data_IF_497729121015
#
_entry.id   IF_497729121015
#
_cell.length_a   1.000
_cell.length_b   1.000
_cell.length_c   1.000
_cell.angle_alpha   90.00
_cell.angle_beta   90.00
_cell.angle_gamma   90.00
#
_symmetry.space_group_name_H-M   'P 1'
#
loop_
_entity.id
_entity.type
_entity.pdbx_description
1 polymer ?
#
# COMPACT_ATOMS: atom_id res chain seq x y z
N UNK A 1 -13.31 -79.97 21.86
CA UNK A 1 -14.48 -78.83 22.21
C UNK A 1 -14.00 -78.50 23.98
N UNK A 2 -14.13 -77.12 24.20
CA UNK A 2 -13.67 -76.09 25.54
C UNK A 2 -12.43 -76.16 25.89
N UNK A 3 -11.58 -75.02 25.31
CA UNK A 3 -12.00 -73.39 25.51
C UNK A 3 -11.33 -73.35 26.89
N UNK A 4 -10.19 -72.45 26.78
CA UNK A 4 -8.69 -72.02 27.49
C UNK A 4 -9.28 -71.21 28.34
N UNK A 5 -9.20 -71.72 29.48
CA UNK A 5 -8.50 -70.78 30.70
C UNK A 5 -7.09 -69.71 30.39
N UNK A 6 -7.07 -68.43 29.54
CA UNK A 6 -6.52 -67.69 29.34
C UNK A 6 -7.37 -66.36 29.61
N UNK A 7 -8.32 -65.94 30.83
CA UNK A 7 -8.89 -64.66 30.72
C UNK A 7 -7.98 -63.90 32.23
N UNK A 8 -7.25 -63.67 32.17
CA UNK A 8 -6.28 -62.67 32.98
C UNK A 8 -5.12 -62.13 32.02
N UNK A 9 -5.19 -61.63 31.15
CA UNK A 9 -4.44 -60.70 30.08
C UNK A 9 -5.17 -59.86 28.94
N UNK A 10 -5.85 -58.50 29.24
CA UNK A 10 -7.27 -58.22 28.37
C UNK A 10 -7.22 -57.52 28.77
N UNK A 11 -7.12 -56.34 29.39
CA UNK A 11 -7.20 -54.40 30.00
C UNK A 11 -5.83 -53.58 29.97
N UNK A 12 -4.80 -54.10 29.41
CA UNK A 12 -4.13 -53.13 29.38
C UNK A 12 -3.39 -52.52 28.12
N UNK A 13 -4.15 -52.26 26.84
CA UNK A 13 -3.72 -51.44 26.01
C UNK A 13 -4.92 -50.62 24.76
N UNK A 14 -5.85 -50.11 25.72
CA UNK A 14 -6.65 -49.12 24.84
C UNK A 14 -6.32 -47.21 25.59
N UNK A 15 -5.08 -47.29 25.37
CA UNK A 15 -4.89 -45.53 26.03
C UNK A 15 -3.10 -45.67 25.10
N UNK A 16 -3.54 -45.10 24.17
CA UNK A 16 -2.14 -44.95 22.70
C UNK A 16 -2.84 -44.46 21.55
N UNK A 17 -4.25 -44.00 21.47
CA UNK A 17 -4.89 -43.10 20.08
C UNK A 17 -5.40 -41.80 20.64
N UNK A 18 -5.12 -41.02 20.56
CA UNK A 18 -5.34 -39.16 20.58
C UNK A 18 -3.35 -38.53 21.04
N UNK A 19 -2.84 -38.51 20.28
CA UNK A 19 -2.18 -37.54 21.11
C UNK A 19 -0.96 -37.10 19.66
N UNK A 20 -1.80 -36.87 18.64
CA UNK A 20 -1.35 -36.88 16.82
C UNK A 20 -2.70 -36.26 16.47
N UNK A 21 -2.73 -34.80 15.86
CA UNK A 21 -3.87 -34.23 15.46
C UNK A 21 -4.04 -33.14 15.81
N UNK A 22 -3.68 -32.44 16.95
CA UNK A 22 -3.77 -30.75 17.53
C UNK A 22 -3.23 -29.79 17.14
N UNK A 23 -2.65 -29.93 15.78
CA UNK A 23 -2.11 -28.55 15.27
C UNK A 23 -3.35 -28.26 14.53
N UNK A 24 -4.53 -28.51 15.43
CA UNK A 24 -5.48 -27.63 15.14
C UNK A 24 -5.18 -26.29 14.62
N UNK A 25 -5.55 -25.67 13.64
CA UNK A 25 -4.70 -24.45 12.76
C UNK A 25 -5.84 -23.84 13.99
N UNK A 26 -4.94 -22.53 14.51
CA UNK A 26 -6.19 -22.12 15.69
C UNK A 26 -7.01 -21.39 15.11
N UNK A 27 -7.09 -20.79 13.57
CA UNK A 27 -8.43 -20.07 13.19
C UNK A 27 -9.64 -20.79 12.94
N UNK A 28 -9.80 -22.61 12.98
CA UNK A 28 -10.77 -23.09 12.51
C UNK A 28 -11.86 -22.86 13.47
N UNK A 29 -11.32 -22.33 14.81
CA UNK A 29 -12.67 -22.60 16.06
C UNK A 29 -13.37 -21.26 16.01
N UNK A 30 -12.90 -20.30 15.15
CA UNK A 30 -13.56 -19.24 15.44
C UNK A 30 -14.39 -19.30 14.16
N UNK A 31 -15.88 -18.90 13.84
CA UNK A 31 -16.93 -18.37 12.51
C UNK A 31 -16.18 -17.75 11.85
N UNK A 32 -16.48 -17.83 10.51
CA UNK A 32 -16.35 -16.98 9.62
C UNK A 32 -16.54 -15.11 9.80
N UNK A 33 -14.85 -14.50 10.45
CA UNK A 33 -15.07 -13.07 10.57
C UNK A 33 -15.40 -12.30 9.26
N UNK A 34 -16.76 -11.65 9.34
CA UNK A 34 -16.55 -10.60 8.34
C UNK A 34 -15.78 -9.39 8.02
N UNK A 35 -14.65 -9.14 9.07
CA UNK A 35 -13.95 -8.14 9.77
C UNK A 35 -12.99 -7.75 8.35
N UNK A 36 -12.57 -8.89 7.31
CA UNK A 36 -11.55 -8.95 6.55
C UNK A 36 -12.37 -8.24 5.21
N UNK A 37 -12.34 -6.80 4.86
CA UNK A 37 -12.60 -6.25 3.61
C UNK A 37 -11.81 -6.96 2.76
N UNK A 38 -10.30 -6.48 2.45
CA UNK A 38 -9.49 -6.39 1.61
C UNK A 38 -8.09 -7.80 2.54
N UNK A 39 -8.00 -8.55 1.70
CA UNK A 39 -6.59 -9.27 1.72
C UNK A 39 -5.61 -9.06 1.09
N UNK A 40 -4.64 -8.31 1.70
CA UNK A 40 -3.44 -8.13 1.03
C UNK A 40 -2.23 -9.44 0.83
N UNK A 41 -1.90 -9.77 -0.38
CA UNK A 41 -0.96 -10.64 -0.70
C UNK A 41 0.23 -10.16 -1.02
N UNK A 42 1.41 -10.29 -0.59
CA UNK A 42 2.80 -9.78 -1.16
C UNK A 42 3.95 -10.82 -0.62
N UNK A 43 5.09 -11.19 -1.39
CA UNK A 43 5.90 -11.37 -1.47
C UNK A 43 7.22 -10.92 0.07
N UNK A 44 7.90 -11.78 0.42
CA UNK A 44 8.33 -11.92 1.77
C UNK A 44 10.16 -10.93 0.99
N UNK A 45 9.78 -9.98 0.60
CA UNK A 45 10.71 -8.94 -0.18
C UNK A 45 10.88 -7.51 0.70
N UNK A 46 12.13 -7.03 0.89
CA UNK A 46 11.78 -5.58 1.72
C UNK A 46 10.76 -4.68 0.81
N UNK A 47 10.98 -4.42 -0.35
CA UNK A 47 9.91 -3.50 -0.77
C UNK A 47 7.92 -3.74 -0.38
N UNK A 48 7.60 -4.77 -0.88
CA UNK A 48 6.18 -5.63 -0.86
C UNK A 48 5.44 -5.31 0.36
N UNK A 49 7.05 -6.05 1.27
CA UNK A 49 6.53 -6.18 3.20
C UNK A 49 6.15 -4.51 3.36
N UNK A 50 7.24 -3.50 2.81
CA UNK A 50 7.07 -2.45 4.08
C UNK A 50 5.68 -1.88 3.71
N UNK A 51 5.40 -2.26 1.91
CA UNK A 51 4.01 -1.69 1.83
C UNK A 51 2.63 -2.44 2.28
N UNK A 52 3.09 -3.74 2.57
CA UNK A 52 2.26 -4.54 3.13
C UNK A 52 1.93 -4.27 4.78
N UNK A 53 3.00 -3.80 5.10
CA UNK A 53 2.94 -3.53 6.94
C UNK A 53 2.04 -2.22 6.73
N UNK A 54 2.18 -0.94 5.53
CA UNK A 54 1.74 0.38 6.12
C UNK A 54 0.31 0.10 5.33
N UNK A 55 -0.10 -0.79 4.72
CA UNK A 55 -1.73 -0.91 4.21
C UNK A 55 -2.35 -1.70 5.32
N UNK A 56 -1.77 -2.77 6.60
CA UNK A 56 -1.86 -2.88 7.74
C UNK A 56 -2.36 -1.89 8.51
N UNK A 57 -1.31 -0.92 8.68
CA UNK A 57 -1.13 0.27 9.57
C UNK A 57 -2.14 0.76 9.17
N UNK A 58 -2.64 1.58 8.11
CA UNK A 58 -3.81 2.59 8.17
C UNK A 58 -4.90 2.16 7.88
N UNK A 59 -5.06 0.84 7.38
CA UNK A 59 -6.50 0.38 6.89
C UNK A 59 -7.19 -0.67 7.87
N UNK A 60 -6.33 -1.34 8.49
CA UNK A 60 -6.41 -2.47 9.75
C UNK A 60 -6.77 -3.39 8.74
N UNK A 61 -6.07 -3.79 7.61
CA UNK A 61 -6.43 -5.05 6.40
C UNK A 61 -5.40 -6.22 7.25
N UNK A 62 -5.61 -7.27 6.89
CA UNK A 62 -4.66 -8.24 6.96
C UNK A 62 -4.03 -8.51 6.06
N UNK A 63 -2.88 -8.84 6.25
CA UNK A 63 -1.79 -9.47 5.30
C UNK A 63 -1.17 -10.80 4.81
N UNK A 64 -1.02 -11.91 3.71
CA UNK A 64 -0.44 -12.63 3.74
C UNK A 64 1.31 -12.47 3.11
N UNK A 65 2.58 -12.79 3.72
CA UNK A 65 3.70 -12.87 2.98
C UNK A 65 3.79 -14.35 2.83
N UNK A 66 4.30 -14.12 1.44
CA UNK A 66 4.53 -15.55 0.86
C UNK A 66 5.93 -15.55 0.55
N UNK A 67 6.62 -17.06 0.40
CA UNK A 67 7.76 -17.40 0.46
C UNK A 67 8.37 -16.67 -0.93
N UNK A 68 9.79 -16.16 -0.80
CA UNK A 68 10.49 -15.96 -2.14
C UNK A 68 11.43 -17.13 -2.19
N UNK A 69 11.03 -17.87 -3.81
CA UNK A 69 11.75 -18.67 -4.80
C UNK A 69 13.23 -18.51 -3.86
N UNK A 70 14.38 -17.80 -3.82
CA UNK A 70 15.44 -17.39 -3.07
C UNK A 70 15.44 -17.79 -1.92
N UNK A 71 14.29 -17.51 -0.88
CA UNK A 71 14.85 -17.98 0.42
C UNK A 71 14.52 -19.31 1.02
N UNK A 72 15.49 -19.78 1.95
CA UNK A 72 15.31 -20.65 2.64
C UNK A 72 13.96 -21.38 3.43
N UNK A 73 13.88 -19.59 3.55
CA UNK A 73 12.21 -20.05 4.51
C UNK A 73 11.12 -19.70 3.27
N UNK A 74 10.49 -20.92 3.42
CA UNK A 74 9.51 -21.45 2.70
C UNK A 74 7.63 -21.46 3.41
N UNK A 75 8.05 -20.52 4.35
CA UNK A 75 6.73 -20.34 5.59
C UNK A 75 5.93 -19.76 5.06
N UNK A 76 4.63 -19.61 4.42
CA UNK A 76 3.52 -18.25 4.77
C UNK A 76 3.07 -17.80 5.79
N UNK A 77 3.36 -16.74 5.79
CA UNK A 77 3.07 -15.93 7.17
C UNK A 77 1.74 -14.64 7.17
N UNK A 78 0.68 -14.73 7.95
CA UNK A 78 -0.23 -14.37 8.19
C UNK A 78 -0.34 -13.41 9.45
N UNK A 79 -0.70 -11.82 9.16
CA UNK A 79 -0.31 -11.00 10.00
C UNK A 79 -1.56 -10.32 9.76
N UNK A 80 -2.42 -9.94 11.33
CA UNK A 80 -3.38 -9.53 11.42
C UNK A 80 -3.57 -8.45 11.78
N UNK A 81 -4.45 -7.46 12.12
CA UNK A 81 -3.96 -6.11 12.55
C UNK A 81 -4.15 -5.93 14.28
N UNK A 82 -4.26 -6.55 14.57
CA UNK A 82 -4.61 -7.02 16.43
C UNK A 82 -3.86 -8.58 16.44
N UNK A 83 -3.05 -8.70 17.19
CA UNK A 83 -2.62 -10.18 17.90
C UNK A 83 -1.54 -10.81 16.82
N UNK A 84 -0.62 -12.24 17.78
CA UNK A 84 0.06 -12.30 16.72
C UNK A 84 -0.04 -12.84 14.98
N UNK A 85 1.33 -13.01 14.63
CA UNK A 85 1.19 -13.50 13.37
C UNK A 85 1.46 -15.22 12.90
N UNK A 86 0.72 -15.63 12.27
CA UNK A 86 0.36 -17.15 12.02
C UNK A 86 0.99 -17.69 10.62
N UNK A 87 1.97 -18.97 11.19
CA UNK A 87 2.25 -19.50 10.14
C UNK A 87 1.37 -20.19 9.60
N UNK A 88 1.05 -20.41 7.88
CA UNK A 88 0.53 -20.96 7.64
C UNK A 88 1.04 -22.15 6.59
N UNK A 89 0.37 -23.06 6.71
CA UNK A 89 0.89 -24.27 5.66
C UNK A 89 0.35 -24.35 4.27
N UNK A 90 1.52 -24.52 2.87
CA UNK A 90 0.84 -24.49 2.01
C UNK A 90 -0.20 -24.53 1.13
N UNK A 91 -0.33 -26.20 1.99
CA UNK A 91 -1.70 -26.79 2.03
C UNK A 91 -3.15 -26.54 2.09
N UNK A 92 -2.78 -25.97 3.17
CA UNK A 92 -3.88 -24.63 3.83
C UNK A 92 -4.41 -23.31 3.63
N UNK A 93 -3.67 -23.21 2.66
CA UNK A 93 -3.77 -21.55 2.02
C UNK A 93 -4.98 -21.36 1.54
N UNK A 94 -5.53 -22.68 0.90
CA UNK A 94 -7.39 -22.44 -0.18
C UNK A 94 -8.14 -22.15 1.15
N UNK A 95 -8.27 -23.10 2.26
CA UNK A 95 -9.04 -23.41 3.46
C UNK A 95 -8.88 -21.91 4.02
N UNK A 96 -7.41 -21.40 4.18
CA UNK A 96 -7.46 -20.78 5.14
C UNK A 96 -7.95 -19.23 4.45
N UNK A 97 -8.03 -18.98 3.31
CA UNK A 97 -8.62 -17.88 2.69
C UNK A 97 -9.88 -18.01 2.18
N UNK A 98 -10.48 -18.70 2.51
CA UNK A 98 -12.17 -18.94 2.22
C UNK A 98 -12.89 -18.61 3.70
N UNK A 99 -11.61 -19.64 4.55
CA UNK A 99 -12.46 -19.01 6.13
C UNK A 99 -12.27 -18.04 6.36
N UNK A 100 -10.98 -16.78 5.86
CA UNK A 100 -10.84 -15.36 6.16
C UNK A 100 -12.56 -14.64 5.39
N UNK A 101 -13.06 -15.19 4.14
CA UNK A 101 -14.07 -15.13 2.99
C UNK A 101 -14.03 -13.78 2.85
N UNK A 102 -12.70 -12.86 2.38
CA UNK A 102 -12.39 -11.82 2.06
C UNK A 102 -13.26 -11.28 0.62
N UNK A 103 -13.61 -9.58 0.72
CA UNK A 103 -14.63 -9.33 -0.49
C UNK A 103 -13.60 -9.06 -1.18
N UNK A 104 -11.75 -8.92 -1.15
CA UNK A 104 -11.20 -8.69 -2.44
C UNK A 104 -10.07 -8.98 -1.70
N UNK A 105 -8.99 -9.57 -3.27
CA UNK A 105 -7.79 -9.87 -2.51
C UNK A 105 -6.88 -9.17 -3.28
N UNK A 106 -5.82 -8.33 -2.86
CA UNK A 106 -4.77 -7.61 -3.72
C UNK A 106 -3.62 -8.19 -3.69
N UNK A 107 -2.96 -8.06 -4.63
CA UNK A 107 -1.96 -8.99 -4.76
C UNK A 107 -0.91 -7.91 -4.91
N UNK A 108 0.31 -7.66 -4.61
CA UNK A 108 1.18 -6.85 -4.43
C UNK A 108 2.33 -7.25 -5.19
N UNK A 109 2.77 -6.65 -6.26
CA UNK A 109 4.00 -7.03 -7.65
C UNK A 109 3.55 -8.13 -8.29
N UNK A 110 4.65 -8.42 -9.23
CA UNK A 110 3.86 -9.22 -10.52
C UNK A 110 4.65 -10.61 -10.15
N UNK A 111 5.12 -11.39 -10.82
CA UNK A 111 5.31 -12.88 -10.57
C UNK A 111 6.58 -13.11 -10.19
N UNK A 112 7.49 -12.30 -10.44
CA UNK A 112 9.15 -12.39 -9.83
C UNK A 112 8.75 -12.35 -8.17
N UNK A 113 7.43 -11.34 -7.47
CA UNK A 113 7.34 -11.73 -6.19
C UNK A 113 6.34 -12.78 -5.51
N UNK A 114 5.33 -12.59 -6.63
CA UNK A 114 4.70 -13.26 -5.39
C UNK A 114 4.35 -14.48 -6.96
N UNK A 115 4.89 -15.55 -6.64
CA UNK A 115 4.78 -16.58 -7.05
C UNK A 115 3.52 -16.97 -8.07
N UNK A 116 3.17 -17.30 -9.07
CA UNK A 116 1.86 -18.42 -9.17
C UNK A 116 0.90 -18.93 -8.97
N UNK A 117 1.97 -19.87 -8.77
CA UNK A 117 1.42 -21.13 -7.54
C UNK A 117 0.52 -21.00 -6.75
N UNK A 118 0.57 -19.99 -6.31
CA UNK A 118 -0.26 -19.13 -4.82
C UNK A 118 -1.37 -18.88 -5.22
N UNK A 119 -1.41 -17.79 -6.39
CA UNK A 119 -2.54 -17.25 -6.63
C UNK A 119 -3.92 -18.19 -7.34
N UNK A 120 -3.28 -19.20 -7.98
CA UNK A 120 -3.92 -20.33 -8.50
C UNK A 120 -4.37 -21.19 -7.66
N UNK A 121 -4.46 -21.53 -6.22
CA UNK A 121 -4.67 -22.35 -5.48
C UNK A 121 -6.00 -21.48 -4.95
N UNK A 122 -6.17 -20.30 -5.12
CA UNK A 122 -7.43 -19.59 -4.39
C UNK A 122 -8.53 -19.52 -5.26
N UNK A 123 -9.40 -19.16 -4.36
CA UNK A 123 -10.77 -19.62 -5.36
C UNK A 123 -11.36 -17.80 -5.78
N UNK A 124 -11.50 -18.52 -7.35
CA UNK A 124 -11.78 -17.55 -8.23
C UNK A 124 -12.98 -16.36 -7.88
N UNK A 125 -13.74 -17.41 -6.77
CA UNK A 125 -14.91 -16.34 -7.04
C UNK A 125 -14.86 -15.05 -6.17
N UNK A 126 -13.45 -15.20 -5.63
CA UNK A 126 -13.50 -13.92 -4.62
C UNK A 126 -12.48 -12.84 -5.91
N UNK A 127 -12.85 -11.57 -6.11
CA UNK A 127 -12.19 -10.70 -6.89
C UNK A 127 -10.49 -11.22 -6.44
N UNK A 128 -9.55 -10.91 -7.39
CA UNK A 128 -8.33 -10.88 -7.11
C UNK A 128 -8.21 -9.43 -8.59
N UNK A 129 -6.93 -8.70 -7.46
CA UNK A 129 -6.51 -8.04 -8.20
C UNK A 129 -5.13 -8.00 -8.30
N UNK A 130 -4.26 -7.32 -9.23
CA UNK A 130 -3.23 -7.55 -9.52
C UNK A 130 -2.83 -6.36 -9.79
N UNK A 131 -1.59 -5.37 -8.75
CA UNK A 131 -0.86 -4.03 -9.16
C UNK A 131 0.75 -4.28 -9.57
N UNK A 132 0.91 -4.52 -10.48
CA UNK A 132 2.44 -4.79 -10.68
C UNK A 132 3.03 -3.60 -11.29
N UNK A 133 4.39 -3.50 -11.56
CA UNK A 133 5.24 -2.23 -12.59
C UNK A 133 6.49 -2.62 -11.76
N UNK A 134 7.33 -1.86 -11.85
CA UNK A 134 8.95 -1.81 -11.74
C UNK A 134 9.11 -1.05 -11.00
N UNK A 135 8.40 0.41 -10.65
CA UNK A 135 8.49 0.99 -9.53
C UNK A 135 7.81 0.74 -8.72
N UNK A 136 8.33 0.94 -7.38
CA UNK A 136 7.30 1.05 -6.19
C UNK A 136 6.89 1.54 -5.78
N UNK A 137 7.26 3.16 -5.95
CA UNK A 137 6.91 4.45 -5.77
C UNK A 137 5.21 4.57 -6.41
N UNK A 138 5.48 4.26 -7.91
CA UNK A 138 4.41 4.12 -8.35
C UNK A 138 3.05 2.99 -7.80
N UNK A 139 3.83 1.38 -7.92
CA UNK A 139 3.04 0.91 -7.29
C UNK A 139 1.95 1.52 -6.14
N UNK A 140 2.85 2.30 -4.98
CA UNK A 140 2.46 2.88 -3.93
C UNK A 140 0.91 3.62 -4.19
N UNK A 141 1.26 4.37 -5.00
CA UNK A 141 0.74 5.79 -5.63
C UNK A 141 -0.97 4.87 -6.13
N UNK A 142 -0.79 3.83 -6.76
CA UNK A 142 -1.83 3.36 -7.21
C UNK A 142 -2.65 2.75 -6.49
N UNK A 143 -1.24 2.48 -5.49
CA UNK A 143 -2.56 1.04 -4.45
C UNK A 143 -2.91 2.22 -3.49
N UNK A 144 -2.37 3.26 -3.02
CA UNK A 144 -3.37 4.60 -2.34
C UNK A 144 -4.37 4.48 -3.37
N UNK A 145 -4.41 5.10 -3.99
CA UNK A 145 -5.80 5.22 -5.25
C UNK A 145 -6.92 4.36 -4.86
N UNK A 146 -6.47 2.86 -5.41
CA UNK A 146 -7.47 1.75 -5.26
C UNK A 146 -7.80 1.39 -3.84
N UNK A 147 -7.18 1.55 -2.86
CA UNK A 147 -8.01 0.95 -1.37
C UNK A 147 -7.86 2.57 -0.90
N UNK A 148 -7.79 3.92 -1.46
CA UNK A 148 -8.58 5.33 -0.69
C UNK A 148 -7.76 5.39 0.16
N UNK A 149 -6.30 5.19 0.57
CA UNK A 149 -5.41 5.32 1.46
C UNK A 149 -4.90 7.05 1.18
N UNK A 150 -4.80 7.42 1.93
CA UNK A 150 -4.30 9.06 2.19
C UNK A 150 -2.68 8.97 2.70
N UNK A 151 -2.62 8.22 3.35
CA UNK A 151 -0.96 8.45 3.97
C UNK A 151 -0.49 7.46 3.07
N UNK A 152 -0.26 6.56 2.62
CA UNK A 152 0.37 5.33 2.47
C UNK A 152 1.38 5.79 1.28
N UNK A 153 1.15 6.37 0.35
CA UNK A 153 2.38 6.78 -0.92
C UNK A 153 3.55 7.36 -0.77
N UNK A 154 2.76 8.40 0.14
CA UNK A 154 4.01 9.54 0.91
C UNK A 154 4.81 8.75 1.82
N UNK A 155 4.03 8.22 2.81
CA UNK A 155 4.47 7.30 3.96
C UNK A 155 5.62 6.17 3.85
N UNK A 156 5.58 5.37 2.26
CA UNK A 156 6.29 4.68 1.94
C UNK A 156 7.33 5.27 1.05
N UNK A 157 7.45 6.33 0.63
CA UNK A 157 8.45 7.04 -0.10
C UNK A 157 9.37 6.97 0.79
N UNK A 158 8.92 7.66 1.38
CA UNK A 158 10.00 8.30 2.73
C UNK A 158 10.64 7.28 3.32
N UNK A 159 9.95 5.74 3.93
CA UNK A 159 10.29 4.73 4.65
C UNK A 159 10.80 3.77 3.95
N UNK A 160 10.66 3.79 2.54
CA UNK A 160 12.08 2.81 1.37
C UNK A 160 13.52 3.62 1.75
N UNK A 161 13.05 5.60 1.18
CA UNK A 161 14.51 5.94 1.00
C UNK A 161 15.43 5.48 2.39
N UNK A 162 14.43 5.83 3.45
CA UNK A 162 15.42 5.46 4.78
C UNK A 162 15.86 3.83 5.18
N UNK A 163 14.93 2.47 4.63
CA UNK A 163 15.44 1.46 4.24
C UNK A 163 16.28 1.07 3.06
N UNK A 164 16.84 2.12 1.83
CA UNK A 164 17.54 1.92 1.27
C UNK A 164 18.94 2.41 1.45
N UNK A 165 18.43 3.53 2.18
CA UNK A 165 20.09 4.45 2.96
C UNK A 165 20.66 4.09 3.96
N UNK A 166 19.73 3.59 5.17
CA UNK A 166 20.02 2.82 6.23
C UNK A 166 19.99 1.28 6.66
N UNK A 167 19.46 0.68 5.74
CA UNK A 167 19.39 -0.73 5.68
C UNK A 167 18.73 -1.01 7.31
N UNK A 168 18.35 -0.55 7.71
CA UNK A 168 17.38 -0.97 8.90
C UNK A 168 15.69 -0.62 9.16
N UNK A 169 15.19 -1.60 9.13
CA UNK A 169 13.90 -1.66 9.63
C UNK A 169 13.02 -0.13 10.34
N UNK A 170 12.45 0.60 9.76
CA UNK A 170 11.82 1.73 10.64
C UNK A 170 9.94 0.85 11.10
N UNK A 171 9.79 0.50 12.25
CA UNK A 171 8.45 0.66 12.52
C UNK A 171 7.91 2.09 12.61
N UNK A 172 6.61 1.69 11.94
CA UNK A 172 5.55 3.03 11.66
C UNK A 172 5.45 3.68 13.09
N UNK A 173 5.92 5.04 13.33
CA UNK A 173 5.73 5.05 14.95
C UNK A 173 4.00 5.76 14.60
N UNK A 174 2.89 5.76 15.69
CA UNK A 174 2.06 6.12 15.40
C UNK A 174 1.79 7.74 15.87
N UNK A 175 1.31 8.08 14.86
CA UNK A 175 0.90 9.84 15.29
C UNK A 175 0.17 9.57 16.21
N UNK A 176 0.76 10.20 17.50
CA UNK A 176 -0.07 10.51 18.79
C UNK A 176 -0.97 11.54 18.45
N UNK A 177 -2.33 12.10 18.76
CA UNK A 177 -3.33 13.18 18.61
C UNK A 177 -2.53 14.25 18.75
N UNK A 178 -1.95 14.63 19.54
CA UNK A 178 -1.01 15.72 19.54
C UNK A 178 -0.42 16.35 18.36
N UNK A 179 0.02 15.54 17.15
CA UNK A 179 0.48 15.71 16.37
C UNK A 179 -0.37 16.25 14.86
N UNK A 180 -1.50 16.12 15.45
CA UNK A 180 -2.18 16.55 14.59
C UNK A 180 -3.16 17.86 15.65
N UNK A 181 -2.20 18.68 16.02
CA UNK A 181 -3.05 19.63 16.87
C UNK A 181 -2.29 21.09 16.76
N UNK A 182 -1.38 20.65 16.41
CA UNK A 182 -0.20 21.93 15.94
C UNK A 182 -0.92 23.09 14.84
N UNK A 183 -0.78 24.12 15.57
CA UNK A 183 -1.44 24.96 14.45
C UNK A 183 -0.78 25.16 13.38
N UNK A 184 -1.41 25.49 12.36
CA UNK A 184 -0.50 26.25 10.97
C UNK A 184 0.30 27.77 11.61
N UNK A 185 1.57 27.65 11.82
CA UNK A 185 2.00 28.93 12.09
C UNK A 185 2.07 29.33 10.97
N UNK A 186 1.27 30.68 10.63
CA UNK A 186 0.92 31.51 10.03
C UNK A 186 1.99 31.96 8.94
N UNK A 187 2.03 32.04 7.76
CA UNK A 187 2.71 32.47 6.80
C UNK A 187 3.21 33.87 7.53
N UNK A 188 4.14 34.59 8.26
CA UNK A 188 4.64 36.08 8.19
C UNK A 188 4.74 36.09 6.60
N UNK A 189 4.00 37.08 6.43
CA UNK A 189 4.61 38.05 5.70
C UNK A 189 5.77 38.87 5.75
N UNK A 190 6.33 39.36 5.10
CA UNK A 190 7.51 40.23 5.17
C UNK A 190 6.88 41.77 5.44
N UNK A 191 6.67 41.89 6.24
CA UNK A 191 6.60 43.90 6.74
C UNK A 191 7.65 44.29 6.00
N UNK A 192 7.24 46.16 5.33
CA UNK A 192 8.44 46.77 4.88
C UNK A 192 8.87 48.08 6.02
N UNK A 193 10.12 48.69 6.19
CA UNK A 193 10.06 49.62 6.58
C UNK A 193 11.39 49.52 7.67
N UNK A 194 12.41 50.15 7.47
CA UNK A 194 13.26 51.27 7.62
C UNK A 194 15.05 51.68 7.25
N UNK A 195 15.09 53.00 6.42
CA UNK A 195 15.77 52.95 5.60
C UNK A 195 17.08 53.92 5.91
N UNK A 196 18.37 53.76 5.37
CA UNK A 196 19.31 54.77 5.41
C UNK A 196 20.76 53.89 4.11
N UNK A 197 20.64 53.88 2.97
CA UNK A 197 21.38 54.82 2.63
C UNK A 197 22.81 55.07 2.69
N UNK A 198 23.89 55.05 1.34
CA UNK A 198 24.31 55.50 0.55
C UNK A 198 25.58 54.82 -0.42
N UNK A 199 25.35 54.63 -1.68
CA UNK A 199 26.38 54.98 -2.38
C UNK A 199 26.29 54.58 -3.79
N UNK A 200 25.95 55.68 -4.72
CA UNK A 200 25.69 56.05 -6.08
C UNK A 200 26.30 55.04 -7.35
N UNK A 201 25.28 54.60 -8.06
CA UNK A 201 26.29 54.12 -9.40
C UNK A 201 24.99 54.67 -10.58
N UNK A 202 24.82 55.82 -11.16
CA UNK A 202 24.42 56.26 -12.04
C UNK A 202 23.77 55.42 -13.73
N UNK A 203 23.02 54.74 -14.03
CA UNK A 203 22.99 54.27 -15.44
C UNK A 203 21.63 54.98 -15.61
N UNK A 204 21.31 55.81 -16.25
CA UNK A 204 20.17 56.69 -17.28
C UNK A 204 19.23 55.62 -17.93
N UNK A 205 18.53 55.61 -18.16
CA UNK A 205 17.13 54.95 -18.73
C UNK A 205 16.72 55.48 -19.58
N UNK A 206 16.45 55.56 -20.86
CA UNK A 206 15.77 56.11 -22.15
C UNK A 206 14.26 55.61 -21.59
N UNK A 207 13.13 56.81 -21.44
CA UNK A 207 11.55 55.97 -21.87
C UNK A 207 11.59 56.11 -23.64
N UNK A 208 11.27 54.29 -23.65
CA UNK A 208 10.23 54.05 -24.94
C UNK A 208 9.68 54.93 -25.33
N UNK A 209 8.45 55.54 -26.43
CA UNK A 209 7.31 55.69 -26.19
C UNK A 209 6.25 55.19 -26.30
N UNK A 210 5.00 55.81 -26.32
CA UNK A 210 4.09 54.56 -26.31
C UNK A 210 3.22 54.85 -27.51
N UNK A 211 2.19 53.56 -27.68
CA UNK A 211 1.39 52.97 -28.95
C UNK A 211 0.63 54.55 -29.66
N UNK A 212 0.72 54.44 -30.75
CA UNK A 212 -0.24 54.90 -31.37
C UNK A 212 -1.18 54.40 -32.36
N UNK A 213 -2.62 54.64 -32.05
CA UNK A 213 -3.44 54.11 -32.92
C UNK A 213 -4.21 54.62 -34.25
N UNK A 214 -4.38 54.22 -35.54
CA UNK A 214 -4.59 54.66 -36.49
C UNK A 214 -5.52 55.72 -36.74
N UNK A 215 -5.13 56.46 -36.89
CA UNK A 215 -6.43 57.46 -37.24
C UNK A 215 -6.17 57.92 -38.66
N UNK A 216 -7.09 57.32 -39.62
CA UNK A 216 -7.87 57.68 -40.57
C UNK A 216 -8.76 59.21 -41.10
N UNK A 217 -7.84 59.92 -42.11
CA UNK A 217 -9.18 60.90 -43.04
C UNK A 217 -8.04 61.69 -43.67
N UNK A 218 -8.39 62.01 -44.86
CA UNK A 218 -9.59 62.29 -45.73
C UNK A 218 -9.32 62.56 -46.96
N UNK A 219 -9.96 63.31 -47.63
CA UNK A 219 -10.84 62.49 -49.19
C UNK A 219 -10.13 62.72 -50.13
N UNK A 220 -10.64 62.03 -51.61
CA UNK A 220 -10.42 62.59 -52.49
C UNK A 220 -11.45 62.42 -53.80
N UNK A 221 -11.78 63.30 -54.54
CA UNK A 221 -12.52 63.37 -55.33
C UNK A 221 -13.67 62.47 -56.02
N UNK A 222 -14.97 62.65 -56.01
CA UNK A 222 -16.27 62.00 -57.49
C UNK A 222 -15.60 62.60 -58.34
N UNK A 223 -15.59 62.38 -59.74
CA UNK A 223 -16.28 62.90 -61.30
C UNK A 223 -16.74 61.88 -61.77
N UNK A 224 -17.95 62.10 -62.33
CA UNK A 224 -18.83 61.24 -62.74
C UNK A 224 -18.81 60.35 -64.06
N UNK A 225 -19.56 59.25 -63.91
CA UNK A 225 -19.74 58.08 -65.14
C UNK A 225 -20.99 58.58 -65.62
N UNK A 226 -21.33 59.79 -66.45
CA UNK A 226 -22.35 60.00 -67.13
C UNK A 226 -22.65 59.20 -69.00
N UNK A 227 -23.30 58.00 -69.13
CA UNK A 227 -23.93 57.75 -70.37
C UNK A 227 -24.76 58.66 -70.79
N UNK A 228 -24.92 58.70 -72.09
CA UNK A 228 -25.67 59.12 -73.29
C UNK A 228 -25.09 60.50 -73.71
#
# INVERSE_FOLDING_TARGET
MGISKVLKSGLILLALVVAAGAYAAPWFANGPKRDVVTLVMAGNYKSPRLMAELILYESRQPYLLLPTPESKDQKIIYVQAKGPAYEIPEKSLQQFVQFLNPRRIVVLGDDRYVQPKFVKLLDRSIPIVRIEGDDWNRIAEETTLLLSLSNLSGDYKKLREELMSKGKFLRPTPRTRAEQLKPVAQTEAPAEDEVAAVEEELVEFDPAPAAQAPEAKAPEAQEPATAE
#
